data_IF_343640274857
#
_entry.id   IF_343640274857
#
_cell.length_a   1.000
_cell.length_b   1.000
_cell.length_c   1.000
_cell.angle_alpha   90.00
_cell.angle_beta   90.00
_cell.angle_gamma   90.00
#
_symmetry.space_group_name_H-M   'P 1'
#
loop_
_entity.id
_entity.type
_entity.pdbx_description
1 polymer ?
#
# COMPACT_ATOMS: atom_id res chain seq x y z
N UNK A 1 2.60 14.34 -41.49
CA UNK A 1 1.37 14.30 -40.69
C UNK A 1 1.25 13.02 -39.86
N UNK A 2 1.12 12.71 -38.98
CA UNK A 2 1.30 13.40 -37.56
C UNK A 2 1.17 12.17 -36.19
N UNK A 3 2.84 12.56 -36.02
CA UNK A 3 3.03 11.52 -34.46
C UNK A 3 1.94 11.65 -33.62
N UNK A 4 1.67 10.50 -33.76
CA UNK A 4 0.36 10.56 -32.23
C UNK A 4 0.97 10.88 -30.94
N UNK A 5 0.40 12.27 -30.73
CA UNK A 5 0.94 13.11 -29.42
C UNK A 5 -0.13 12.35 -27.85
N UNK A 6 1.06 11.37 -27.53
CA UNK A 6 0.12 10.41 -26.37
C UNK A 6 -0.35 11.99 -25.36
N UNK A 7 -1.29 11.66 -25.11
CA UNK A 7 -1.68 13.13 -24.13
C UNK A 7 -0.81 13.13 -23.16
N UNK A 8 0.12 14.23 -22.31
CA UNK A 8 0.90 13.46 -21.58
C UNK A 8 0.24 13.75 -20.60
N UNK A 9 -0.36 12.90 -19.69
CA UNK A 9 -1.24 13.05 -18.41
C UNK A 9 -0.15 13.48 -17.42
N UNK A 10 -0.47 13.26 -15.69
CA UNK A 10 -0.13 14.21 -15.10
C UNK A 10 1.63 12.69 -14.59
N UNK A 11 2.78 12.91 -15.05
CA UNK A 11 3.58 12.31 -14.75
C UNK A 11 3.41 11.62 -13.41
N UNK A 12 3.51 10.47 -13.28
CA UNK A 12 4.07 9.65 -12.41
C UNK A 12 5.03 9.77 -11.70
N UNK A 13 5.38 10.80 -10.84
CA UNK A 13 6.58 11.21 -9.65
C UNK A 13 6.85 9.70 -8.96
N UNK A 14 7.74 9.20 -9.18
CA UNK A 14 8.12 7.88 -7.66
C UNK A 14 7.25 6.67 -8.42
N UNK A 15 7.43 5.58 -7.39
CA UNK A 15 6.80 4.08 -7.50
C UNK A 15 5.24 4.21 -7.74
N UNK A 16 4.69 4.26 -8.60
CA UNK A 16 3.16 3.79 -8.65
C UNK A 16 2.47 2.53 -7.50
N UNK A 17 1.67 3.24 -6.38
CA UNK A 17 0.82 2.02 -6.12
C UNK A 17 -0.16 1.07 -6.88
N UNK A 18 0.42 0.45 -8.01
CA UNK A 18 -0.47 -0.04 -8.83
C UNK A 18 -1.14 -1.12 -8.31
N UNK A 19 -0.35 -2.25 -7.68
CA UNK A 19 -1.11 -3.29 -7.36
C UNK A 19 -2.00 -3.52 -5.82
N UNK A 20 -2.85 -3.74 -5.51
CA UNK A 20 -4.12 -4.22 -4.77
C UNK A 20 -4.12 -5.23 -4.63
N UNK A 21 -3.36 -5.82 -3.50
CA UNK A 21 -3.80 -6.81 -2.26
C UNK A 21 -5.11 -6.76 -1.39
N UNK A 22 -5.96 -7.57 -1.91
CA UNK A 22 -6.79 -8.16 -1.21
C UNK A 22 -6.70 -9.44 -0.86
N UNK A 23 -7.37 -9.87 0.85
CA UNK A 23 -7.23 -10.59 1.69
C UNK A 23 -8.23 -10.94 2.52
N UNK A 24 -8.67 -11.61 2.69
CA UNK A 24 -9.75 -11.81 3.80
C UNK A 24 -8.99 -12.43 5.22
N UNK A 25 -9.11 -12.13 6.84
CA UNK A 25 -8.62 -12.20 7.80
C UNK A 25 -9.60 -12.38 8.85
N UNK A 26 -9.07 -13.24 9.88
CA UNK A 26 -9.78 -12.91 11.38
C UNK A 26 -10.28 -12.35 11.54
N UNK A 27 -11.44 -11.94 12.61
CA UNK A 27 -12.08 -10.74 13.35
C UNK A 27 -11.08 -10.31 14.60
N UNK A 28 -10.86 -11.31 15.49
CA UNK A 28 -9.42 -11.26 16.65
C UNK A 28 -8.05 -10.44 15.23
N UNK A 29 -8.11 -10.39 14.14
CA UNK A 29 -6.48 -9.97 13.73
C UNK A 29 -7.10 -8.79 13.53
N UNK A 30 -8.22 -8.15 12.86
CA UNK A 30 -8.50 -7.15 12.27
C UNK A 30 -8.65 -5.98 13.46
N UNK A 31 -9.06 -7.02 14.75
CA UNK A 31 -9.06 -5.89 16.22
C UNK A 31 -7.48 -5.27 16.56
N UNK A 32 -6.54 -6.43 16.45
CA UNK A 32 -5.65 -6.53 16.82
C UNK A 32 -4.62 -5.50 15.68
N UNK A 33 -4.94 -5.62 14.34
CA UNK A 33 -4.41 -4.59 13.13
C UNK A 33 -4.87 -2.40 13.65
N UNK A 34 -6.29 -2.85 13.93
CA UNK A 34 -7.06 -2.00 13.84
C UNK A 34 -6.34 -0.61 15.81
N UNK A 35 -6.22 -1.74 16.53
CA UNK A 35 -5.52 -1.16 17.72
C UNK A 35 -3.92 -0.63 17.54
N UNK A 36 -3.04 -1.61 16.72
CA UNK A 36 -1.92 -0.98 16.29
C UNK A 36 -1.67 0.02 15.66
N UNK A 37 -2.79 0.50 14.62
CA UNK A 37 -2.90 1.75 13.09
C UNK A 37 -3.32 2.90 14.33
N UNK A 38 -4.60 2.74 15.56
CA UNK A 38 -4.74 3.88 16.60
C UNK A 38 -3.70 4.19 17.69
N UNK A 39 -2.75 3.55 18.05
CA UNK A 39 -1.67 3.74 18.94
C UNK A 39 -0.42 4.17 17.84
N UNK A 40 -0.17 3.86 16.58
CA UNK A 40 0.53 4.62 15.66
C UNK A 40 0.35 5.63 14.82
N UNK A 41 -1.26 6.16 14.99
CA UNK A 41 -1.73 6.93 14.20
C UNK A 41 -1.00 6.43 12.58
N UNK A 42 -1.09 5.39 12.64
CA UNK A 42 -1.24 4.67 10.97
C UNK A 42 -1.82 4.25 10.25
N UNK A 43 -2.14 4.50 8.92
CA UNK A 43 -3.34 3.88 8.04
C UNK A 43 -2.99 2.16 8.12
N UNK A 44 -4.02 1.38 7.54
CA UNK A 44 -4.04 0.43 7.39
C UNK A 44 -3.50 -0.28 6.14
N UNK A 45 -3.56 1.00 5.53
CA UNK A 45 -2.61 0.55 3.90
C UNK A 45 -0.97 0.92 4.49
N UNK A 46 -0.65 1.01 5.30
CA UNK A 46 0.73 1.68 5.79
C UNK A 46 1.27 0.68 6.59
N UNK A 47 0.37 0.21 7.40
CA UNK A 47 0.49 -0.78 8.09
C UNK A 47 0.88 -1.84 7.77
N UNK A 48 0.04 -2.42 6.93
CA UNK A 48 0.55 -3.79 5.72
C UNK A 48 1.71 -3.26 5.01
N UNK A 49 2.05 -2.41 4.37
CA UNK A 49 3.01 -2.30 3.45
C UNK A 49 4.61 -2.69 4.71
N UNK A 50 4.43 -1.59 6.03
CA UNK A 50 5.46 -1.58 7.22
C UNK A 50 5.60 -3.30 7.33
N UNK A 51 4.40 -4.15 7.23
CA UNK A 51 4.81 -5.41 8.02
C UNK A 51 4.90 -6.48 6.86
N UNK A 52 4.67 -6.24 5.90
CA UNK A 52 5.64 -7.30 4.76
C UNK A 52 6.41 -6.47 4.17
N UNK A 53 7.37 -5.12 4.44
CA UNK A 53 8.10 -4.89 4.34
C UNK A 53 8.90 -5.73 5.49
N UNK A 54 9.08 -5.38 6.89
CA UNK A 54 9.45 -5.97 8.12
C UNK A 54 9.65 -7.65 7.59
N UNK A 55 8.76 -8.18 7.72
CA UNK A 55 9.53 -9.60 7.16
C UNK A 55 10.20 -9.99 5.91
N UNK A 56 9.64 -9.70 5.13
CA UNK A 56 10.82 -9.53 3.93
C UNK A 56 12.51 -8.93 4.16
N UNK A 57 12.68 -8.32 5.24
CA UNK A 57 13.75 -7.42 5.50
C UNK A 57 14.31 -8.04 6.82
N UNK A 58 13.54 -8.49 7.68
CA UNK A 58 14.28 -9.45 8.62
C UNK A 58 14.66 -10.69 7.95
N UNK A 59 16.20 -10.99 7.59
CA UNK A 59 16.79 -12.45 7.21
C UNK A 59 18.36 -12.53 8.12
#
# INVERSE_FOLDING_TARGET
MEATKKKMGRPVIGKPKTIEIKTRIDKDLEEKIKNYCEDKKITRSDFLRKAINKQLNEK
#
